data_IF_842740379554
#
_entry.id   IF_842740379554
#
_cell.length_a   1.000
_cell.length_b   1.000
_cell.length_c   1.000
_cell.angle_alpha   90.00
_cell.angle_beta   90.00
_cell.angle_gamma   90.00
#
_symmetry.space_group_name_H-M   'P 1'
#
loop_
_entity.id
_entity.type
_entity.pdbx_description
1 polymer ?
#
# COMPACT_ATOMS: atom_id res chain seq x y z
N UNK A 1 -0.05 -8.12 -16.33
CA UNK A 1 0.92 -8.30 -16.19
C UNK A 1 2.25 -8.96 -14.79
N UNK A 2 2.81 -9.74 -15.05
CA UNK A 2 3.18 -10.06 -13.46
C UNK A 2 4.68 -9.20 -12.80
N UNK A 3 4.38 -8.80 -11.87
CA UNK A 3 5.63 -8.08 -10.95
C UNK A 3 6.44 -9.14 -11.03
N UNK A 4 7.46 -8.55 -11.42
CA UNK A 4 9.03 -9.49 -11.29
C UNK A 4 9.35 -8.71 -10.09
N UNK A 5 9.86 -9.21 -8.62
CA UNK A 5 9.93 -8.85 -7.62
C UNK A 5 11.81 -9.11 -7.54
N UNK A 6 11.94 -9.89 -8.17
CA UNK A 6 13.38 -10.19 -8.54
C UNK A 6 14.49 -9.42 -8.82
N UNK A 7 13.66 -8.50 -9.86
CA UNK A 7 14.04 -7.13 -10.74
C UNK A 7 13.45 -6.14 -9.98
N UNK A 8 12.74 -5.92 -9.19
CA UNK A 8 12.27 -4.83 -8.66
C UNK A 8 13.60 -3.75 -7.80
N UNK A 9 13.62 -2.48 -7.83
CA UNK A 9 14.61 -1.51 -6.93
C UNK A 9 13.54 -0.70 -6.31
N UNK A 10 12.40 -0.45 -6.48
CA UNK A 10 11.52 -0.10 -5.98
C UNK A 10 11.04 -0.35 -4.75
N UNK A 11 11.45 -0.01 -3.28
CA UNK A 11 10.33 -1.14 -1.86
C UNK A 11 9.09 -0.73 -2.53
N UNK A 12 8.87 -1.79 -1.93
CA UNK A 12 7.24 -2.02 -1.49
C UNK A 12 6.92 -2.43 -0.53
N UNK A 13 5.96 -2.32 -0.13
CA UNK A 13 5.57 -2.86 1.25
C UNK A 13 3.36 -2.43 1.19
N UNK A 14 3.23 -4.16 1.27
CA UNK A 14 1.83 -3.79 1.07
C UNK A 14 1.23 -4.08 2.80
N UNK A 15 0.21 -3.28 2.78
CA UNK A 15 -0.87 -3.55 4.14
C UNK A 15 -1.99 -4.08 3.85
N UNK A 16 -1.71 -5.10 4.71
CA UNK A 16 -2.53 -6.72 5.33
C UNK A 16 -3.61 -6.33 6.09
N UNK A 17 -5.09 -6.49 6.09
CA UNK A 17 -5.53 -6.31 6.87
C UNK A 17 -7.15 -6.66 6.45
N UNK A 18 -7.95 -7.72 7.40
CA UNK A 18 -9.62 -7.68 7.26
C UNK A 18 -10.40 -6.18 7.08
N UNK A 19 -11.29 -6.53 6.61
CA UNK A 19 -12.18 -5.08 6.71
C UNK A 19 -12.61 -4.71 8.33
N UNK A 20 -12.71 -3.30 8.81
CA UNK A 20 -13.20 -3.14 10.21
C UNK A 20 -11.91 -3.30 11.47
N UNK A 21 -10.23 -3.66 10.59
CA UNK A 21 -9.01 -3.79 11.47
C UNK A 21 -8.71 -2.69 11.84
N UNK A 22 -8.58 -1.64 11.03
CA UNK A 22 -8.53 0.09 11.22
C UNK A 22 -6.93 0.43 10.48
N UNK A 23 -7.05 -0.33 9.34
CA UNK A 23 -5.79 -0.01 8.10
C UNK A 23 -5.81 1.73 7.78
N UNK A 24 -6.70 2.17 7.65
CA UNK A 24 -6.93 3.12 7.34
C UNK A 24 -6.29 4.25 8.69
N UNK A 25 -6.46 4.13 9.51
CA UNK A 25 -6.28 4.84 11.16
C UNK A 25 -4.98 4.51 11.01
N UNK A 26 -4.19 3.40 11.08
CA UNK A 26 -2.86 2.92 11.05
C UNK A 26 -1.96 3.75 10.02
N UNK A 27 -2.38 3.67 8.71
CA UNK A 27 -1.92 4.63 7.44
C UNK A 27 -1.90 6.40 7.49
N UNK A 28 -2.88 7.14 8.54
CA UNK A 28 -2.92 8.17 8.99
C UNK A 28 -1.70 8.46 9.63
N UNK A 29 -1.56 7.59 10.92
CA UNK A 29 -0.67 8.11 12.26
C UNK A 29 0.71 7.61 11.45
N UNK A 30 1.10 6.84 10.41
CA UNK A 30 1.88 6.23 10.27
C UNK A 30 2.77 7.20 8.65
N UNK A 31 2.12 7.90 8.17
CA UNK A 31 2.47 8.57 7.06
C UNK A 31 3.32 9.91 7.38
N UNK A 32 2.27 10.79 8.54
CA UNK A 32 3.05 12.02 9.32
C UNK A 32 4.65 11.42 9.80
N UNK A 33 4.50 10.71 10.43
CA UNK A 33 6.16 9.79 11.05
C UNK A 33 6.82 9.65 10.01
N UNK A 34 6.98 8.58 9.22
CA UNK A 34 7.67 8.43 7.95
C UNK A 34 8.24 9.18 7.43
N UNK A 35 7.48 10.55 6.77
CA UNK A 35 7.65 11.81 6.22
C UNK A 35 8.41 12.37 7.43
N UNK A 36 8.83 12.66 8.40
CA UNK A 36 9.24 13.22 9.78
C UNK A 36 10.92 12.38 9.81
N UNK A 37 10.76 10.94 9.15
CA UNK A 37 12.45 10.25 9.05
C UNK A 37 12.66 11.09 7.74
N UNK A 38 12.30 11.74 6.76
CA UNK A 38 13.07 12.10 5.78
C UNK A 38 12.30 11.18 4.39
N UNK A 39 11.33 10.12 4.52
CA UNK A 39 10.90 9.30 3.58
C UNK A 39 10.03 9.81 2.94
N UNK A 40 10.46 9.91 1.16
CA UNK A 40 9.20 10.93 0.63
C UNK A 40 8.20 8.91 0.44
N UNK A 41 7.25 8.59 0.90
CA UNK A 41 6.28 7.40 0.73
C UNK A 41 5.16 7.53 -0.52
N UNK A 42 4.97 7.12 -1.17
CA UNK A 42 3.97 6.32 -1.82
C UNK A 42 3.15 5.76 -1.51
N UNK A 43 1.59 6.08 -1.62
CA UNK A 43 0.47 5.03 -1.69
C UNK A 43 -0.54 4.83 -3.00
N UNK A 44 -0.17 3.00 -3.09
CA UNK A 44 -1.46 2.61 -3.48
C UNK A 44 -2.14 2.21 -3.18
N UNK A 45 -3.18 2.85 -3.51
CA UNK A 45 -4.78 2.23 -2.99
C UNK A 45 -6.00 1.54 -4.20
N UNK A 46 -6.54 0.35 -3.88
CA UNK A 46 -7.30 -0.37 -4.52
C UNK A 46 -9.07 0.18 -3.83
N UNK A 47 -9.46 0.54 -4.43
CA UNK A 47 -10.65 0.84 -3.93
C UNK A 47 -11.68 -0.42 -4.34
N UNK A 48 -12.71 -0.70 -3.71
CA UNK A 48 -13.73 -1.92 -4.14
C UNK A 48 -15.07 -1.25 -4.88
N UNK A 49 -15.14 -0.17 -5.18
CA UNK A 49 -15.95 0.58 -5.90
C UNK A 49 -15.37 1.65 -7.28
N UNK A 50 -16.63 2.38 -7.80
CA UNK A 50 -16.25 2.75 -8.21
C UNK A 50 -16.06 4.40 -8.04
N UNK A 51 -15.34 5.12 -8.17
CA UNK A 51 -14.67 6.46 -7.78
C UNK A 51 -14.72 7.40 -8.34
N UNK A 52 -14.78 8.85 -7.89
CA UNK A 52 -14.82 9.95 -8.98
C UNK A 52 -13.63 10.78 -8.04
N UNK A 53 -12.44 11.49 -8.46
CA UNK A 53 -12.16 13.04 -7.82
C UNK A 53 -12.65 14.07 -8.31
N UNK A 54 -13.15 14.15 -9.43
CA UNK A 54 -13.67 15.66 -9.67
C UNK A 54 -15.25 15.96 -9.53
N UNK A 55 -15.17 16.81 -8.98
CA UNK A 55 -16.44 17.48 -9.08
C UNK A 55 -17.73 17.18 -10.42
N UNK A 56 -19.14 15.93 -10.54
CA UNK A 56 -19.82 16.12 -11.69
C UNK A 56 -19.96 17.91 -11.57
N UNK A 57 -20.45 17.90 -13.06
CA UNK A 57 -20.61 19.58 -13.99
C UNK A 57 -19.99 20.86 -13.46
N UNK A 58 -18.30 20.47 -12.94
CA UNK A 58 -17.15 21.45 -13.17
C UNK A 58 -16.79 21.09 -14.48
N UNK A 59 -15.81 22.05 -14.96
CA UNK A 59 -15.30 22.09 -16.30
C UNK A 59 -14.13 20.83 -16.58
N UNK A 60 -13.45 20.37 -16.02
CA UNK A 60 -12.71 19.14 -15.76
C UNK A 60 -13.45 17.71 -16.04
N UNK A 61 -14.48 17.84 -15.05
CA UNK A 61 -15.66 16.77 -15.64
C UNK A 61 -16.25 17.15 -16.53
N UNK A 62 -16.42 17.63 -17.39
CA UNK A 62 -17.16 18.00 -18.36
C UNK A 62 -16.23 17.97 -19.48
N UNK A 63 -15.08 17.76 -19.56
CA UNK A 63 -14.18 17.68 -20.37
C UNK A 63 -13.14 16.04 -20.21
N UNK A 64 -13.55 15.59 -19.62
CA UNK A 64 -13.46 14.21 -18.84
C UNK A 64 -14.44 13.36 -19.81
N UNK A 65 -15.58 13.66 -19.15
CA UNK A 65 -16.85 12.87 -20.10
C UNK A 65 -17.31 13.30 -21.47
N UNK A 66 -16.29 14.15 -22.04
CA UNK A 66 -16.57 14.94 -23.20
C UNK A 66 -15.39 13.84 -24.16
N UNK A 67 -14.62 12.93 -23.42
CA UNK A 67 -13.31 12.04 -23.83
C UNK A 67 -12.01 12.36 -23.64
N UNK A 68 -11.88 13.74 -22.88
CA UNK A 68 -10.56 13.77 -22.77
C UNK A 68 -9.66 12.75 -21.79
N UNK A 69 -8.58 11.71 -21.97
CA UNK A 69 -8.18 10.64 -21.34
C UNK A 69 -6.92 10.65 -21.89
N UNK A 70 -5.63 10.60 -21.00
CA UNK A 70 -5.83 11.14 -19.65
C UNK A 70 -6.22 12.84 -19.40
N UNK A 71 -6.95 12.78 -18.58
CA UNK A 71 -6.56 14.30 -18.13
C UNK A 71 -5.96 14.77 -17.05
N UNK A 72 -5.38 15.60 -17.02
CA UNK A 72 -4.19 16.26 -15.51
C UNK A 72 -4.75 17.50 -15.63
N UNK A 73 -5.02 17.64 -14.27
CA UNK A 73 -4.65 18.95 -13.49
C UNK A 73 -4.14 19.61 -12.55
N UNK A 74 -3.73 20.88 -12.64
CA UNK A 74 -2.75 21.24 -12.16
C UNK A 74 -3.24 22.73 -11.30
N UNK A 75 -2.83 22.79 -10.03
CA UNK A 75 -2.80 23.91 -9.14
C UNK A 75 -1.36 24.48 -8.71
N UNK A 76 -1.59 25.41 -7.62
CA UNK A 76 -0.71 25.45 -6.99
C UNK A 76 -0.38 25.01 -5.51
N UNK A 77 -1.34 24.25 -5.19
CA UNK A 77 -1.62 23.25 -4.61
C UNK A 77 -1.44 21.82 -5.01
N UNK A 78 -2.04 21.72 -5.78
CA UNK A 78 -1.75 19.99 -6.14
C UNK A 78 -1.59 19.68 -7.78
N UNK A 79 -1.35 18.46 -8.18
CA UNK A 79 -1.23 18.10 -9.64
C UNK A 79 -2.48 16.53 -9.26
N UNK A 80 -3.23 16.51 -10.14
CA UNK A 80 -4.29 15.52 -10.17
C UNK A 80 -4.21 14.81 -11.77
N UNK A 81 -3.82 13.35 -11.73
CA UNK A 81 -3.59 12.65 -12.88
C UNK A 81 -5.35 11.82 -12.88
N UNK A 82 -6.08 11.76 -14.08
CA UNK A 82 -6.85 10.74 -14.31
C UNK A 82 -6.97 9.88 -15.61
N UNK A 83 -7.08 9.04 -15.37
CA UNK A 83 -6.95 8.00 -16.25
C UNK A 83 -8.24 6.49 -16.21
N UNK A 84 -9.20 6.89 -17.04
CA UNK A 84 -10.22 5.89 -17.04
C UNK A 84 -9.78 4.75 -17.35
N UNK A 85 -10.11 3.50 -15.71
CA UNK A 85 -9.78 2.24 -16.92
C UNK A 85 -10.73 1.86 -17.76
N UNK A 86 -10.32 0.51 -18.97
CA UNK A 86 -11.53 0.48 -19.47
C UNK A 86 -12.22 -0.59 -19.12
N UNK A 87 -13.47 -1.03 -19.67
CA UNK A 87 -14.27 -1.68 -18.91
C UNK A 87 -14.13 -3.38 -18.35
N UNK A 88 -12.63 -3.64 -18.84
CA UNK A 88 -11.86 -5.12 -19.19
C UNK A 88 -10.80 -5.63 -18.09
N UNK A 89 -10.30 -4.50 -17.17
CA UNK A 89 -9.63 -5.06 -16.45
C UNK A 89 -9.51 -4.17 -14.98
N UNK A 90 -9.02 -4.79 -13.52
CA UNK A 90 -8.96 -4.52 -12.54
C UNK A 90 -7.76 -4.02 -13.05
N UNK A 91 -7.11 -2.89 -12.38
CA UNK A 91 -5.93 -2.12 -12.42
C UNK A 91 -4.82 -3.03 -11.86
N UNK A 92 -3.73 -3.41 -13.06
CA UNK A 92 -2.75 -3.83 -12.92
C UNK A 92 -1.34 -3.09 -11.99
N UNK A 93 -1.32 -3.40 -10.95
CA UNK A 93 -0.61 -3.34 -9.86
C UNK A 93 1.09 -2.92 -10.54
N UNK A 94 1.64 -3.66 -11.58
CA UNK A 94 3.02 -3.52 -11.90
C UNK A 94 2.74 -2.24 -12.92
N UNK A 95 1.62 -1.87 -13.57
CA UNK A 95 1.41 -0.47 -14.42
C UNK A 95 1.38 0.53 -13.48
N UNK A 96 0.95 0.67 -12.52
CA UNK A 96 0.46 1.81 -11.39
C UNK A 96 2.69 1.75 -10.67
N UNK A 97 2.94 0.92 -10.39
CA UNK A 97 4.15 0.69 -10.13
C UNK A 97 5.09 1.73 -11.11
N UNK A 98 5.01 1.50 -12.31
CA UNK A 98 5.55 2.28 -13.11
C UNK A 98 5.11 4.00 -13.50
N UNK A 99 4.27 4.25 -13.10
CA UNK A 99 3.64 5.30 -13.07
C UNK A 99 4.18 6.12 -11.66
N UNK A 100 4.85 5.41 -10.96
CA UNK A 100 5.61 6.40 -9.77
C UNK A 100 6.88 5.85 -10.13
N UNK A 101 7.28 5.38 -10.68
CA UNK A 101 9.09 5.26 -10.85
C UNK A 101 9.80 6.26 -11.19
N UNK A 102 9.04 7.61 -11.84
CA UNK A 102 9.43 9.02 -12.39
C UNK A 102 9.20 9.87 -11.32
N UNK A 103 8.39 9.73 -10.32
CA UNK A 103 8.65 10.43 -8.82
C UNK A 103 9.70 9.73 -7.78
N UNK A 104 10.33 9.05 -8.06
CA UNK A 104 11.24 8.66 -7.50
C UNK A 104 11.28 8.13 -6.14
N UNK A 105 9.51 7.60 -5.31
CA UNK A 105 9.35 7.52 -3.67
C UNK A 105 10.70 6.61 -3.32
N UNK A 106 10.67 6.54 -2.31
CA UNK A 106 11.84 5.93 -1.55
C UNK A 106 11.42 4.46 -0.94
N UNK A 107 9.56 4.30 -0.66
CA UNK A 107 9.29 3.42 -0.64
C UNK A 107 7.40 3.67 -0.92
N UNK A 108 6.78 2.39 -1.39
CA UNK A 108 5.29 2.11 -1.76
C UNK A 108 4.79 1.35 -0.98
N UNK A 109 4.08 1.79 0.01
CA UNK A 109 2.48 1.54 0.49
C UNK A 109 1.42 0.92 -0.19
N UNK A 110 1.39 -0.52 -0.09
CA UNK A 110 0.26 -0.65 -1.23
C UNK A 110 -0.72 -1.39 -0.10
N UNK A 111 -2.17 -0.90 -0.37
CA UNK A 111 -2.85 -0.82 0.20
C UNK A 111 -4.54 -1.59 -0.49
N UNK A 112 -4.48 -2.85 -0.40
CA UNK A 112 -5.70 -3.78 -1.22
C UNK A 112 -4.64 -4.68 -1.61
N UNK A 113 -5.11 -4.52 -2.63
CA UNK A 113 -4.28 -6.03 -3.61
C UNK A 113 -4.31 -7.36 -2.72
N UNK A 114 -5.05 -7.75 -2.31
CA UNK A 114 -4.65 -8.46 -0.83
C UNK A 114 -4.33 -10.38 -1.50
N UNK A 115 -4.45 -10.58 -2.41
CA UNK A 115 -4.28 -11.69 -3.54
C UNK A 115 -2.27 -11.50 -4.42
N UNK A 116 -1.87 -10.28 -4.10
CA UNK A 116 -0.41 -9.87 -4.44
C UNK A 116 0.63 -10.71 -3.65
N UNK A 117 1.41 -11.53 -4.56
CA UNK A 117 2.66 -11.94 -4.17
C UNK A 117 3.57 -11.00 -3.69
N UNK A 118 3.61 -9.75 -2.53
CA UNK A 118 4.90 -9.13 -2.18
C UNK A 118 4.54 -9.41 -1.16
N UNK A 119 5.72 -8.48 -0.32
CA UNK A 119 5.85 -8.63 0.98
C UNK A 119 4.82 -7.97 1.61
N UNK A 120 4.44 -8.05 2.99
CA UNK A 120 3.15 -7.29 3.42
C UNK A 120 3.51 -7.55 5.31
N UNK A 121 3.14 -5.97 5.76
CA UNK A 121 2.69 -6.22 6.94
C UNK A 121 1.02 -6.31 7.19
N UNK A 122 0.87 -7.56 8.14
CA UNK A 122 -0.51 -7.68 8.39
C UNK A 122 -0.91 -6.81 9.83
N UNK A 123 -1.94 -6.53 9.85
CA UNK A 123 -2.82 -6.01 11.10
C UNK A 123 -4.00 -6.43 11.40
N UNK A 124 -3.27 -7.11 12.61
CA UNK A 124 -4.45 -8.47 13.48
C UNK A 124 -5.25 -7.75 14.61
N UNK A 125 -6.68 -7.96 14.85
CA UNK A 125 -7.10 -7.85 16.48
C UNK A 125 -7.99 -9.03 16.31
N UNK A 126 -8.05 -9.70 17.54
CA UNK A 126 -9.03 -10.89 17.70
C UNK A 126 -10.42 -10.64 17.73
N UNK A 127 -10.78 -9.43 17.96
CA UNK A 127 -12.20 -8.52 17.90
C UNK A 127 -12.73 -8.92 16.45
N UNK A 128 -12.26 -9.13 15.50
CA UNK A 128 -12.48 -8.89 14.10
C UNK A 128 -12.96 -10.29 13.91
N UNK A 129 -12.70 -11.55 14.71
CA UNK A 129 -12.97 -12.88 14.25
C UNK A 129 -12.72 -13.48 13.34
N UNK A 130 -11.33 -13.09 13.23
CA UNK A 130 -10.46 -13.63 11.45
C UNK A 130 -9.57 -14.46 11.55
N UNK A 131 -9.01 -14.98 10.91
CA UNK A 131 -7.75 -16.07 11.41
C UNK A 131 -6.45 -15.19 10.85
N UNK A 132 -5.48 -15.16 11.82
CA UNK A 132 -4.18 -14.76 11.43
C UNK A 132 -3.47 -15.41 10.30
N UNK A 133 -3.29 -14.61 9.03
CA UNK A 133 -2.45 -14.57 7.80
C UNK A 133 -1.13 -15.05 7.84
N UNK A 134 -0.37 -14.36 8.27
CA UNK A 134 0.82 -14.90 8.89
C UNK A 134 1.13 -16.46 8.63
N UNK A 135 0.19 -17.39 9.29
CA UNK A 135 0.85 -18.79 9.50
C UNK A 135 0.57 -19.11 7.81
N UNK A 136 -0.24 -18.72 6.52
CA UNK A 136 -0.48 -19.07 5.56
C UNK A 136 -0.16 -18.35 4.38
N UNK A 137 0.21 -17.40 4.74
CA UNK A 137 0.85 -16.22 3.63
C UNK A 137 2.24 -16.13 4.10
N UNK A 138 3.23 -16.99 3.20
CA UNK A 138 4.49 -16.63 3.32
C UNK A 138 5.18 -14.98 3.09
N UNK A 139 4.65 -14.41 2.15
CA UNK A 139 4.54 -13.15 2.04
C UNK A 139 4.82 -11.76 3.71
N UNK A 140 3.92 -12.20 4.52
CA UNK A 140 3.78 -11.53 5.27
C UNK A 140 4.84 -11.46 6.62
N UNK A 141 5.61 -10.53 6.21
CA UNK A 141 7.08 -10.22 7.44
C UNK A 141 6.56 -9.43 8.60
N UNK A 142 5.89 -9.25 9.15
CA UNK A 142 5.50 -8.85 10.24
C UNK A 142 3.91 -8.31 10.65
N UNK A 143 3.59 -8.36 11.55
CA UNK A 143 2.35 -8.50 12.10
C UNK A 143 2.06 -7.22 13.52
N UNK A 144 1.17 -6.57 13.18
CA UNK A 144 0.89 -5.64 13.82
C UNK A 144 0.05 -6.28 14.70
N UNK A 145 -0.25 -5.41 16.03
CA UNK A 145 -1.27 -6.78 16.64
C UNK A 145 -1.73 -6.05 18.48
N UNK A 146 -2.91 -5.55 19.11
CA UNK A 146 -2.78 -4.81 20.20
C UNK A 146 -2.40 -6.28 21.63
N UNK A 147 -2.22 -7.28 21.03
CA UNK A 147 -1.78 -7.99 22.14
C UNK A 147 -0.28 -8.97 21.39
N UNK A 148 0.26 -9.73 22.46
CA UNK A 148 1.14 -10.29 22.14
C UNK A 148 0.77 -11.56 21.58
N UNK A 149 1.07 -11.94 20.56
CA UNK A 149 0.85 -13.14 19.64
C UNK A 149 2.21 -14.11 19.30
N UNK A 150 1.89 -15.52 19.28
CA UNK A 150 2.77 -16.05 18.64
C UNK A 150 2.98 -16.37 17.73
N UNK A 151 3.99 -16.02 16.38
CA UNK A 151 4.25 -15.95 15.09
C UNK A 151 4.85 -16.74 14.93
N UNK A 152 4.79 -17.36 13.42
CA UNK A 152 5.79 -17.93 12.39
C UNK A 152 7.43 -17.39 12.50
N UNK A 153 7.65 -18.62 12.35
CA UNK A 153 9.66 -17.51 12.28
C UNK A 153 9.61 -16.75 11.21
N UNK A 154 10.80 -15.98 11.52
CA UNK A 154 10.88 -14.65 10.77
C UNK A 154 9.90 -13.19 10.53
N UNK A 155 8.80 -13.78 11.07
CA UNK A 155 8.26 -12.79 11.61
C UNK A 155 8.20 -11.93 12.42
N UNK A 156 7.69 -10.41 12.00
CA UNK A 156 8.38 -9.44 13.13
C UNK A 156 6.87 -9.55 14.16
N UNK A 157 6.84 -9.27 15.70
CA UNK A 157 5.81 -9.00 16.31
C UNK A 157 6.08 -7.92 16.69
N UNK A 158 4.61 -6.87 16.38
CA UNK A 158 4.52 -5.18 16.47
C UNK A 158 3.45 -5.34 17.33
N UNK A 159 3.48 -4.07 18.23
CA UNK A 159 2.54 -3.38 18.93
C UNK A 159 1.31 -2.44 18.17
N UNK A 160 0.17 -2.77 18.02
CA UNK A 160 -0.78 -1.81 17.48
C UNK A 160 -1.02 -0.42 17.58
N UNK A 161 -0.65 -0.47 19.33
CA UNK A 161 -0.85 1.17 20.34
C UNK A 161 0.76 1.51 19.90
N UNK A 162 1.79 0.89 19.74
CA UNK A 162 3.15 1.65 19.38
C UNK A 162 3.45 2.26 17.73
N UNK A 163 2.72 3.19 17.67
CA UNK A 163 3.00 3.56 16.27
C UNK A 163 4.46 3.79 15.69
N UNK A 164 5.29 4.58 17.00
CA UNK A 164 7.09 4.57 16.28
C UNK A 164 7.59 3.41 16.12
N UNK A 165 7.23 2.52 16.94
CA UNK A 165 8.17 1.39 17.04
C UNK A 165 7.66 0.64 15.58
N UNK A 166 6.14 0.96 15.33
CA UNK A 166 5.71 0.51 13.32
C UNK A 166 6.10 1.33 12.48
N UNK A 167 6.59 2.34 12.52
CA UNK A 167 6.96 3.68 12.00
C UNK A 167 8.58 3.16 11.44
N UNK A 168 9.33 2.97 12.65
CA UNK A 168 10.96 2.96 12.69
C UNK A 168 11.04 1.30 11.81
N UNK A 169 10.03 0.16 12.13
CA UNK A 169 10.24 -1.06 11.20
C UNK A 169 9.75 -0.98 9.53
N UNK A 170 8.92 -0.14 9.14
CA UNK A 170 8.33 0.22 8.11
C UNK A 170 9.88 1.25 7.33
N UNK A 171 10.30 2.32 8.11
CA UNK A 171 11.32 3.54 7.55
C UNK A 171 12.39 2.84 7.17
N UNK A 172 12.88 0.92 8.02
CA UNK A 172 13.93 0.68 8.04
C UNK A 172 13.85 -0.42 6.21
N UNK A 173 12.82 -0.73 6.15
CA UNK A 173 12.22 -1.43 4.86
C UNK A 173 12.82 -1.54 3.72
N UNK A 174 13.21 0.15 3.30
CA UNK A 174 13.86 0.19 1.71
C UNK A 174 15.11 -0.50 1.73
N UNK A 175 16.03 -0.68 3.48
CA UNK A 175 17.20 -1.06 3.46
C UNK A 175 17.36 -2.21 3.52
N UNK A 176 16.13 -2.61 3.53
CA UNK A 176 15.38 -4.48 3.98
C UNK A 176 15.59 -5.33 2.43
N UNK A 177 14.82 -4.49 1.60
CA UNK A 177 14.26 -4.71 0.19
C UNK A 177 15.32 -5.87 -0.31
N UNK A 178 16.43 -5.27 -0.76
CA UNK A 178 16.72 -6.40 -1.33
C UNK A 178 17.08 -8.28 -1.50
N UNK A 179 16.76 -8.15 0.44
CA UNK A 179 16.87 -9.18 1.03
C UNK A 179 15.58 -9.73 1.43
N UNK A 180 14.83 -8.92 1.50
CA UNK A 180 13.20 -9.62 2.14
C UNK A 180 12.03 -9.16 1.14
N UNK A 181 12.33 -8.99 0.06
CA UNK A 181 11.58 -8.71 -1.57
C UNK A 181 10.84 -10.15 -2.27
N UNK A 182 11.40 -10.96 -1.01
CA UNK A 182 10.46 -12.62 -1.64
C UNK A 182 9.52 -13.15 -0.68
N UNK A 183 9.36 -14.19 -0.75
CA UNK A 183 8.19 -14.69 0.48
C UNK A 183 9.62 -15.18 1.80
N UNK A 184 9.03 -15.43 2.85
CA UNK A 184 9.72 -16.17 3.83
C UNK A 184 10.03 -17.23 3.51
N UNK A 185 11.26 -17.55 3.72
CA UNK A 185 11.49 -18.98 4.26
C UNK A 185 10.78 -19.93 5.04
N UNK A 186 9.62 -20.71 4.56
CA UNK A 186 9.23 -21.53 5.59
C UNK A 186 9.80 -23.03 5.34
#
# INVERSE_FOLDING_TARGET
MRLDLSRETLPLLGIAAWSGTGKTTLLENLLPRLKDRGLQVAVIKHAHHRFDIDQPGKDSHRLREAGAAPMLIASRARVALMMNTSERGEPDLAALIEMLRPLAPDLVLVEGFKQWPLPKLELYRQEVGKTLRAWEDPWIHAVASPQSLELPKDVTALRLDDIDAIANWVATWPERWASRRGPRRV
#
